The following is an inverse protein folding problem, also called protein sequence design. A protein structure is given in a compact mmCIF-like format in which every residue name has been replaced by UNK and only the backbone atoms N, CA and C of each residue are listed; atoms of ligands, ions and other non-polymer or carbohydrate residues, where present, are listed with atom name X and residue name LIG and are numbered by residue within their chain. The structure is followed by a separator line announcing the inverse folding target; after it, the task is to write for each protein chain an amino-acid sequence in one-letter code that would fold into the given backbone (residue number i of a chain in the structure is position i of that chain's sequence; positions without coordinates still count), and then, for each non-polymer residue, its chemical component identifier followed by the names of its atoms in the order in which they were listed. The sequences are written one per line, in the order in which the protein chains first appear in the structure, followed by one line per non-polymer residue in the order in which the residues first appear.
data_IF_668707299783
#
_entry.id   IF_668707299783
#
_cell.length_a   1.000
_cell.length_b   1.000
_cell.length_c   1.000
_cell.angle_alpha   90.00
_cell.angle_beta   90.00
_cell.angle_gamma   90.00
#
_symmetry.space_group_name_H-M   'P 1'
#
loop_
_entity.id
_entity.type
_entity.pdbx_description
1 polymer ?
#
# COMPACT_ATOMS: atom_id res chain seq x y z
N UNK A 1 -31.40 -6.62 -14.70
CA UNK A 1 -29.91 -7.39 -13.91
C UNK A 1 -28.78 -6.93 -13.95
N UNK A 2 -27.60 -7.03 -13.58
CA UNK A 2 -26.03 -6.48 -13.99
C UNK A 2 -25.60 -8.24 -13.99
N UNK A 3 -25.26 -8.28 -15.18
CA UNK A 3 -24.63 -9.48 -15.36
C UNK A 3 -22.97 -9.47 -15.31
N UNK A 4 -22.65 -10.36 -14.79
CA UNK A 4 -20.56 -10.10 -14.65
C UNK A 4 -20.19 -10.63 -15.75
N UNK A 5 -19.02 -9.80 -16.14
CA UNK A 5 -18.14 -10.19 -17.37
C UNK A 5 -17.37 -11.39 -17.35
N UNK A 6 -17.03 -12.35 -18.19
CA UNK A 6 -16.14 -13.68 -18.21
C UNK A 6 -15.14 -13.65 -17.49
N UNK A 7 -14.47 -12.71 -17.19
CA UNK A 7 -13.16 -12.29 -16.22
C UNK A 7 -13.48 -12.54 -14.79
N UNK A 8 -14.84 -11.33 -14.73
CA UNK A 8 -15.47 -11.53 -13.27
C UNK A 8 -15.80 -12.58 -12.98
N UNK A 9 -16.61 -13.32 -13.45
CA UNK A 9 -16.82 -14.71 -13.52
C UNK A 9 -15.98 -16.13 -12.90
N UNK A 10 -14.85 -15.76 -13.36
CA UNK A 10 -13.67 -16.59 -13.37
C UNK A 10 -13.16 -16.16 -12.17
N UNK A 11 -12.59 -14.80 -12.00
CA UNK A 11 -12.26 -14.29 -10.42
C UNK A 11 -12.86 -14.71 -9.72
N UNK A 12 -14.38 -14.62 -9.54
CA UNK A 12 -15.44 -15.26 -8.75
C UNK A 12 -14.91 -16.86 -8.15
N UNK A 13 -15.10 -17.01 -9.16
CA UNK A 13 -14.65 -19.10 -9.19
C UNK A 13 -13.40 -19.35 -8.77
N UNK A 14 -12.45 -18.23 -9.05
CA UNK A 14 -11.29 -18.28 -8.28
C UNK A 14 -11.10 -18.37 -6.89
N UNK A 15 -11.78 -17.36 -6.19
CA UNK A 15 -11.90 -17.23 -4.87
C UNK A 15 -12.52 -18.07 -4.25
N UNK A 16 -13.86 -18.76 -4.37
CA UNK A 16 -14.73 -19.72 -3.61
C UNK A 16 -13.58 -21.35 -4.34
N UNK A 17 -12.93 -21.32 -5.19
CA UNK A 17 -12.16 -22.90 -5.65
C UNK A 17 -11.29 -22.62 -4.77
N UNK A 18 -10.05 -21.38 -4.90
CA UNK A 18 -8.85 -21.50 -4.27
C UNK A 18 -8.55 -21.02 -2.56
N UNK A 19 -7.38 -20.73 -2.43
CA UNK A 19 -7.15 -19.99 -1.24
C UNK A 19 -7.41 -18.90 -1.04
N UNK A 20 -6.38 -18.25 0.00
CA UNK A 20 -6.20 -16.95 -0.48
C UNK A 20 -5.58 -15.86 -1.53
N UNK A 21 -6.28 -15.11 -2.14
CA UNK A 21 -6.93 -14.50 -3.71
C UNK A 21 -5.85 -12.89 -3.36
N UNK A 22 -4.96 -12.98 -4.48
CA UNK A 22 -4.75 -11.52 -5.29
C UNK A 22 -5.00 -11.24 -6.66
N UNK A 23 -5.98 -10.45 -6.81
CA UNK A 23 -6.73 -9.72 -7.85
C UNK A 23 -5.94 -8.70 -8.47
N UNK A 24 -5.47 -8.58 -9.11
CA UNK A 24 -4.16 -8.09 -9.31
C UNK A 24 -4.99 -7.44 -11.22
N UNK A 25 -5.53 -6.92 -11.30
CA UNK A 25 -6.50 -6.40 -11.60
C UNK A 25 -6.07 -5.32 -12.60
N UNK A 26 -6.10 -4.75 -13.50
CA UNK A 26 -6.14 -3.27 -14.21
C UNK A 26 -7.11 -2.41 -13.65
N UNK A 27 -7.04 -0.94 -13.84
CA UNK A 27 -8.37 -0.48 -13.36
C UNK A 27 -9.32 -0.25 -14.48
N UNK A 28 -10.49 -0.11 -13.72
CA UNK A 28 -11.79 -0.76 -14.83
C UNK A 28 -12.32 -2.11 -15.05
N UNK A 29 -11.61 -2.59 -14.83
CA UNK A 29 -11.87 -4.67 -14.73
C UNK A 29 -13.31 -4.41 -13.74
N UNK A 30 -13.60 -3.97 -12.89
CA UNK A 30 -14.85 -3.99 -12.02
C UNK A 30 -14.58 -5.25 -10.77
N UNK A 31 -13.59 -4.73 -10.58
CA UNK A 31 -13.06 -5.74 -9.12
C UNK A 31 -13.73 -5.33 -7.84
N UNK A 32 -14.74 -4.46 -7.91
CA UNK A 32 -15.49 -4.41 -6.61
C UNK A 32 -16.64 -5.45 -7.03
N UNK A 33 -17.30 -5.46 -8.18
CA UNK A 33 -18.22 -6.13 -8.35
C UNK A 33 -17.67 -7.85 -7.88
N UNK A 34 -16.52 -7.86 -8.71
CA UNK A 34 -16.17 -10.00 -8.46
C UNK A 34 -15.52 -9.79 -6.64
N UNK A 35 -15.42 -8.88 -5.89
CA UNK A 35 -15.41 -9.05 -4.10
C UNK A 35 -16.77 -8.86 -4.03
N UNK A 36 -17.80 -8.39 -4.21
CA UNK A 36 -19.48 -8.38 -3.88
C UNK A 36 -19.95 -10.14 -4.14
N UNK A 37 -19.90 -10.17 -5.32
CA UNK A 37 -20.11 -11.27 -5.62
C UNK A 37 -19.44 -12.18 -5.49
N UNK A 38 -18.70 -12.44 -5.29
CA UNK A 38 -17.37 -13.51 -4.25
C UNK A 38 -17.71 -13.35 -2.72
N UNK A 39 -18.08 -12.49 -2.11
CA UNK A 39 -18.54 -12.09 -0.72
C UNK A 39 -19.93 -12.94 -0.58
N UNK A 40 -21.02 -12.86 -1.24
CA UNK A 40 -22.23 -13.09 -1.62
C UNK A 40 -22.11 -14.42 -1.77
N UNK A 41 -21.59 -14.83 -2.90
CA UNK A 41 -21.37 -16.59 -2.71
C UNK A 41 -20.74 -16.93 -1.80
N UNK A 42 -19.50 -16.76 -1.30
CA UNK A 42 -18.90 -17.77 0.11
C UNK A 42 -19.89 -17.83 1.08
N UNK A 43 -20.57 -16.44 1.04
CA UNK A 43 -21.91 -16.97 2.30
C UNK A 43 -22.86 -17.73 2.25
N UNK A 44 -23.72 -17.71 0.55
CA UNK A 44 -24.43 -18.93 0.16
C UNK A 44 -23.27 -20.30 0.06
N UNK A 45 -22.49 -20.39 0.10
CA UNK A 45 -21.85 -21.62 0.23
C UNK A 45 -21.63 -22.25 1.29
N UNK A 46 -21.66 -21.58 2.32
CA UNK A 46 -20.85 -21.75 3.74
C UNK A 46 -19.71 -21.63 3.84
N UNK A 47 -18.66 -20.97 3.07
CA UNK A 47 -17.68 -21.28 2.70
C UNK A 47 -17.01 -20.05 3.79
N UNK A 48 -17.61 -18.54 4.08
CA UNK A 48 -17.24 -17.86 5.46
C UNK A 48 -18.91 -17.11 5.35
N UNK A 49 -18.53 -16.94 6.71
CA UNK A 49 -19.90 -16.56 7.53
C UNK A 49 -20.34 -14.92 7.86
N UNK A 50 -18.87 -14.21 8.02
CA UNK A 50 -19.08 -12.89 7.79
C UNK A 50 -17.75 -12.35 7.46
N UNK A 51 -18.35 -11.46 6.41
CA UNK A 51 -16.74 -10.99 5.74
C UNK A 51 -16.92 -9.32 5.95
N UNK A 52 -15.55 -8.68 6.52
CA UNK A 52 -15.41 -7.21 6.38
C UNK A 52 -14.71 -6.88 4.64
N UNK A 53 -15.26 -6.09 4.19
CA UNK A 53 -14.86 -5.35 3.18
C UNK A 53 -14.25 -4.24 3.24
N UNK A 54 -12.96 -4.25 3.46
CA UNK A 54 -12.03 -2.72 2.99
C UNK A 54 -11.36 -2.12 1.85
N UNK A 55 -12.60 -0.85 1.62
CA UNK A 55 -12.15 -0.01 1.10
C UNK A 55 -11.58 1.37 1.47
N UNK A 56 -11.13 1.98 0.19
CA UNK A 56 -10.72 3.56 0.53
C UNK A 56 -11.70 4.44 1.15
N UNK A 57 -11.60 5.09 1.94
CA UNK A 57 -12.46 6.26 2.59
C UNK A 57 -13.55 6.64 1.75
N UNK A 58 -13.04 7.48 0.58
CA UNK A 58 -13.89 8.15 -0.18
C UNK A 58 -14.97 7.04 -0.83
N UNK A 59 -14.65 5.72 -0.72
CA UNK A 59 -15.37 4.99 -1.78
C UNK A 59 -16.24 4.13 -1.15
N UNK A 60 -16.67 4.52 0.46
CA UNK A 60 -16.91 3.61 1.39
C UNK A 60 -18.81 3.83 0.89
N UNK A 61 -19.37 4.76 0.63
CA UNK A 61 -20.84 5.39 0.22
C UNK A 61 -20.96 4.55 -1.24
N UNK A 62 -19.91 4.84 -2.20
CA UNK A 62 -20.28 3.71 -3.52
C UNK A 62 -20.12 2.73 -3.53
N UNK A 63 -19.47 1.72 -2.36
CA UNK A 63 -18.93 0.62 -2.70
C UNK A 63 -20.62 0.15 -1.72
N UNK A 64 -20.89 0.53 -0.75
CA UNK A 64 -22.42 0.29 -0.30
C UNK A 64 -23.43 0.19 -1.33
N UNK A 65 -23.86 1.37 -1.92
CA UNK A 65 -24.54 1.96 -3.03
C UNK A 65 -24.62 0.53 -4.23
N UNK A 66 -23.28 0.31 -4.41
CA UNK A 66 -23.14 -0.71 -5.80
C UNK A 66 -23.37 -2.29 -5.16
N UNK A 67 -22.90 -2.45 -4.00
CA UNK A 67 -23.41 -3.70 -3.28
C UNK A 67 -24.82 -3.58 -2.98
N UNK A 68 -25.52 -3.14 -2.90
CA UNK A 68 -27.00 -3.10 -2.54
C UNK A 68 -27.68 -2.95 -4.04
N UNK A 69 -26.93 -2.31 -5.08
CA UNK A 69 -27.01 -2.31 -6.42
C UNK A 69 -27.05 -3.84 -7.10
N UNK A 70 -26.15 -4.82 -6.42
CA UNK A 70 -25.94 -6.20 -7.14
C UNK A 70 -26.67 -6.95 -6.11
N UNK A 71 -27.16 -6.81 -5.24
CA UNK A 71 -27.52 -7.59 -3.88
C UNK A 71 -28.84 -6.65 -3.19
N UNK A 72 -30.22 -6.07 -3.54
CA UNK A 72 -30.73 -5.47 -2.95
C UNK A 72 -31.33 -6.07 -1.66
N UNK A 73 -31.54 -7.54 -1.66
CA UNK A 73 -31.54 -7.71 -0.34
C UNK A 73 -30.33 -8.19 0.58
N UNK A 74 -29.59 -7.62 0.42
CA UNK A 74 -28.34 -8.20 1.43
C UNK A 74 -28.31 -7.37 2.37
N UNK A 75 -28.13 -7.76 3.59
CA UNK A 75 -27.93 -6.82 5.29
C UNK A 75 -26.55 -6.54 5.07
N UNK A 76 -26.27 -5.57 4.75
CA UNK A 76 -24.82 -4.64 4.66
C UNK A 76 -24.71 -3.92 6.35
N UNK A 77 -23.67 -3.43 7.01
CA UNK A 77 -23.57 -3.01 8.10
C UNK A 77 -22.27 -2.16 7.24
N UNK A 78 -22.32 -0.92 7.17
CA UNK A 78 -21.41 0.47 6.79
C UNK A 78 -21.10 0.77 7.73
N UNK A 79 -19.54 1.23 8.03
CA UNK A 79 -19.28 1.91 9.05
C UNK A 79 -19.10 3.25 8.71
N UNK A 80 -19.45 4.69 10.05
CA UNK A 80 -19.60 5.74 9.49
C UNK A 80 -18.26 6.38 9.78
N UNK A 81 -17.94 7.19 9.94
CA UNK A 81 -16.66 8.50 11.05
C UNK A 81 -16.65 8.07 12.27
N UNK A 82 -18.26 8.45 12.58
CA UNK A 82 -18.68 8.59 14.37
C UNK A 82 -18.88 7.65 14.72
N UNK A 83 -18.70 6.06 13.67
CA UNK A 83 -19.01 5.00 14.74
C UNK A 83 -17.53 4.04 15.32
N UNK A 84 -16.22 4.95 14.67
CA UNK A 84 -15.01 4.97 15.39
C UNK A 84 -14.54 5.98 16.01
N UNK A 85 -15.15 7.15 16.63
CA UNK A 85 -15.38 8.08 18.12
C UNK A 85 -14.99 7.07 18.87
N UNK A 86 -14.11 7.49 20.37
CA UNK A 86 -13.79 6.75 21.16
C UNK A 86 -15.21 6.19 22.25
N UNK A 87 -15.84 7.01 21.91
CA UNK A 87 -17.22 6.85 22.66
C UNK A 87 -17.90 6.09 21.95
N UNK A 88 -17.91 5.36 20.89
CA UNK A 88 -18.81 5.05 19.87
C UNK A 88 -18.31 3.46 19.64
N UNK A 89 -16.80 3.76 19.30
CA UNK A 89 -16.35 2.66 19.23
C UNK A 89 -16.80 1.12 19.42
N UNK A 90 -16.70 0.77 20.86
CA UNK A 90 -17.14 -0.29 21.48
C UNK A 90 -18.03 -0.75 20.99
N UNK A 91 -19.13 0.26 20.69
CA UNK A 91 -20.70 -0.74 20.35
C UNK A 91 -20.71 -0.51 19.12
N UNK A 92 -19.54 0.11 18.12
CA UNK A 92 -19.84 -0.36 16.79
C UNK A 92 -19.31 -1.98 16.55
N UNK A 93 -18.46 -1.98 17.57
CA UNK A 93 -17.49 -3.39 17.15
C UNK A 93 -18.71 -4.50 18.25
N UNK A 94 -19.05 -4.06 18.81
CA UNK A 94 -19.85 -5.23 19.54
C UNK A 94 -21.72 -5.49 18.77
N UNK A 95 -21.64 -4.65 17.70
CA UNK A 95 -22.62 -5.05 16.87
C UNK A 95 -22.00 -5.95 15.56
N UNK A 96 -20.69 -5.91 15.42
CA UNK A 96 -20.00 -6.65 14.29
C UNK A 96 -19.94 -7.97 15.30
N UNK A 97 -19.54 -7.99 16.07
CA UNK A 97 -19.60 -9.39 16.80
C UNK A 97 -20.82 -9.94 16.77
N UNK A 98 -22.06 -9.58 17.60
CA UNK A 98 -23.30 -10.28 17.81
C UNK A 98 -24.50 -10.08 16.79
N UNK A 99 -24.03 -9.28 15.45
CA UNK A 99 -24.93 -9.42 14.16
C UNK A 99 -25.03 -10.60 13.18
N UNK A 100 -25.56 -10.65 12.60
CA UNK A 100 -25.79 -11.45 11.26
C UNK A 100 -25.42 -10.42 10.22
N UNK A 101 -24.44 -10.45 9.84
CA UNK A 101 -24.49 -8.95 8.27
C UNK A 101 -23.99 -9.94 7.03
N UNK A 102 -24.49 -10.01 5.81
CA UNK A 102 -23.61 -10.42 4.93
C UNK A 102 -22.29 -9.56 4.44
N UNK A 103 -22.13 -8.53 4.78
CA UNK A 103 -20.83 -7.99 4.47
C UNK A 103 -20.80 -6.53 5.61
N UNK A 104 -19.62 -6.34 5.92
CA UNK A 104 -19.42 -5.57 7.30
C UNK A 104 -18.29 -4.38 6.06
N UNK A 105 -18.66 -3.21 5.52
CA UNK A 105 -17.93 -2.46 4.86
C UNK A 105 -17.54 -1.11 5.83
N UNK A 106 -16.22 -0.85 5.59
CA UNK A 106 -15.24 -0.34 6.40
C UNK A 106 -13.98 0.76 5.90
N UNK A 107 -13.61 1.52 5.69
CA UNK A 107 -12.11 1.97 5.48
C UNK A 107 -10.99 1.28 6.12
N UNK A 108 -9.68 1.50 5.36
CA UNK A 108 -8.70 1.15 5.68
C UNK A 108 -8.19 1.96 7.04
N UNK A 109 -8.80 2.90 7.42
CA UNK A 109 -8.17 3.41 8.93
C UNK A 109 -9.01 3.59 9.71
N UNK A 110 -10.47 2.57 10.15
CA UNK A 110 -11.11 2.37 10.26
C UNK A 110 -10.78 0.36 11.08
N UNK A 111 -11.10 -0.04 9.46
CA UNK A 111 -9.86 -1.49 9.81
C UNK A 111 -8.89 -1.46 11.09
N UNK A 112 -7.37 -1.07 10.55
CA UNK A 112 -6.80 -0.73 11.88
C UNK A 112 -7.30 -0.40 13.34
N UNK A 113 -7.86 0.29 13.53
CA UNK A 113 -8.45 0.56 14.55
C UNK A 113 -9.15 -0.49 15.42
N UNK A 114 -9.58 -1.93 14.71
CA UNK A 114 -9.87 -2.61 15.35
C UNK A 114 -8.83 -3.44 15.94
N UNK A 115 -7.93 -3.48 17.28
CA UNK A 115 -7.15 -4.11 17.52
C UNK A 115 -7.05 -5.64 17.45
N UNK A 116 -5.90 -6.12 17.34
CA UNK A 116 -5.40 -7.54 17.63
C UNK A 116 -5.18 -7.93 18.89
N UNK A 117 -5.54 -9.05 19.51
CA UNK A 117 -5.20 -9.96 20.43
C UNK A 117 -3.27 -9.42 21.09
N UNK A 118 -3.32 -9.15 22.30
CA UNK A 118 -1.99 -8.50 23.01
C UNK A 118 -1.12 -10.27 22.61
N UNK A 119 -1.89 -11.15 22.80
CA UNK A 119 -0.84 -12.62 22.89
C UNK A 119 -0.13 -12.76 21.40
N UNK A 120 -1.13 -12.19 20.08
CA UNK A 120 -0.73 -12.55 18.95
C UNK A 120 0.96 -11.41 18.27
N UNK A 121 0.96 -9.97 18.92
CA UNK A 121 1.49 -9.08 18.64
C UNK A 121 2.64 -9.49 19.86
N UNK A 122 3.07 -10.25 20.84
CA UNK A 122 3.31 -10.39 21.99
C UNK A 122 4.52 -11.66 21.03
N UNK A 123 3.27 -12.64 20.64
CA UNK A 123 4.06 -13.74 19.50
C UNK A 123 5.12 -13.29 18.58
N UNK A 124 4.61 -12.45 17.90
CA UNK A 124 4.88 -12.69 16.50
C UNK A 124 6.49 -11.32 16.78
N UNK A 125 5.85 -10.24 17.65
CA UNK A 125 7.65 -9.92 18.25
C UNK A 125 8.70 -10.82 18.55
N UNK A 126 8.07 -12.05 19.69
CA UNK A 126 9.33 -12.67 20.26
C UNK A 126 9.73 -13.70 19.21
N UNK A 127 9.07 -13.64 17.88
CA UNK A 127 9.62 -14.33 16.56
C UNK A 127 10.71 -13.68 16.41
N UNK A 128 10.25 -11.89 15.57
CA UNK A 128 11.12 -11.58 15.17
C UNK A 128 12.50 -11.35 15.67
N UNK A 129 12.56 -11.14 17.58
CA UNK A 129 13.42 -10.95 18.74
C UNK A 129 14.54 -11.95 17.58
N UNK A 130 13.66 -13.62 18.34
CA UNK A 130 14.23 -14.33 18.25
C UNK A 130 15.26 -14.81 16.55
N UNK A 131 14.72 -14.24 15.44
CA UNK A 131 15.18 -14.30 14.20
C UNK A 131 16.35 -13.18 13.94
N UNK A 132 16.54 -12.16 14.63
CA UNK A 132 17.19 -11.28 14.56
C UNK A 132 18.30 -11.43 15.51
N UNK A 133 18.47 -12.04 16.62
CA UNK A 133 19.44 -12.67 17.96
C UNK A 133 20.03 -13.93 16.82
N UNK A 134 19.37 -14.39 16.34
CA UNK A 134 20.17 -15.93 15.52
C UNK A 134 21.00 -15.12 14.24
N UNK A 135 20.46 -13.75 13.52
CA UNK A 135 21.18 -13.30 12.27
C UNK A 135 22.32 -13.01 12.97
N UNK A 136 22.59 -12.36 14.32
CA UNK A 136 23.02 -11.47 14.86
C UNK A 136 24.36 -12.24 15.49
N UNK A 137 23.99 -13.58 16.25
CA UNK A 137 25.16 -14.79 16.00
C UNK A 137 26.01 -15.32 15.10
N UNK A 138 25.16 -15.70 14.08
CA UNK A 138 25.75 -15.87 12.56
C UNK A 138 26.98 -14.88 11.85
N UNK A 139 26.13 -13.68 11.85
CA UNK A 139 27.12 -12.65 11.92
C UNK A 139 28.57 -12.33 12.28
N UNK A 140 28.59 -12.96 13.60
CA UNK A 140 29.40 -12.38 14.84
C UNK A 140 30.28 -13.81 14.36
N UNK A 141 29.50 -14.85 14.27
CA UNK A 141 30.42 -16.17 13.93
C UNK A 141 31.68 -16.21 12.54
N UNK A 142 30.54 -15.76 11.76
CA UNK A 142 31.56 -15.35 10.20
C UNK A 142 32.32 -14.10 10.11
N UNK A 143 32.92 -13.34 11.37
CA UNK A 143 33.42 -12.38 11.42
C UNK A 143 32.77 -11.00 10.18
N UNK A 144 31.53 -11.45 10.43
CA UNK A 144 30.76 -10.41 9.81
C UNK A 144 30.90 -8.58 10.16
N UNK A 145 30.68 -7.54 9.03
CA UNK A 145 31.16 -6.08 9.36
C UNK A 145 30.10 -5.61 10.84
N UNK A 146 30.82 -5.23 11.53
CA UNK A 146 30.62 -4.51 12.70
C UNK A 146 29.97 -3.40 12.84
N UNK A 147 29.37 -3.02 11.91
CA UNK A 147 28.34 -1.88 11.35
C UNK A 147 26.72 -2.80 11.60
N UNK A 148 26.64 -3.65 10.78
CA UNK A 148 25.80 -4.39 10.25
C UNK A 148 25.06 -5.02 11.53
N UNK A 149 26.01 -5.81 12.49
CA UNK A 149 26.11 -5.75 14.12
C UNK A 149 25.52 -5.17 14.63
N UNK A 150 25.82 -3.87 14.54
CA UNK A 150 25.39 -2.68 15.50
C UNK A 150 24.05 -2.37 15.24
N UNK A 151 23.58 -2.50 13.77
CA UNK A 151 22.35 -2.12 12.85
C UNK A 151 21.24 -2.89 13.47
N UNK A 152 21.36 -4.42 13.55
CA UNK A 152 20.69 -5.16 13.93
C UNK A 152 20.10 -5.40 15.24
N UNK A 153 21.64 -5.03 15.87
CA UNK A 153 21.12 -4.88 17.79
C UNK A 153 20.31 -3.57 17.73
N UNK A 154 20.69 -2.44 17.01
CA UNK A 154 19.55 -1.65 17.38
C UNK A 154 18.09 -1.62 17.21
N UNK A 155 17.71 -2.56 16.01
CA UNK A 155 16.59 -3.01 15.47
C UNK A 155 15.91 -4.13 16.44
N UNK A 156 16.73 -4.98 17.40
CA UNK A 156 16.18 -5.86 18.39
C UNK A 156 16.06 -5.06 19.39
N UNK A 157 16.71 -3.83 19.79
CA UNK A 157 16.25 -2.96 21.14
C UNK A 157 15.18 -2.35 20.70
N UNK A 158 14.48 -2.10 19.70
CA UNK A 158 13.42 -1.35 19.19
C UNK A 158 12.36 -2.17 19.50
N UNK A 159 12.46 -3.38 18.63
CA UNK A 159 11.26 -4.74 19.01
C UNK A 159 11.37 -5.09 20.65
N UNK A 160 12.07 -4.91 21.26
CA UNK A 160 12.08 -5.39 22.85
C UNK A 160 11.28 -3.89 23.46
N UNK A 161 11.64 -2.72 23.25
CA UNK A 161 10.98 -1.83 23.85
C UNK A 161 9.72 -2.08 23.07
N UNK A 162 8.93 -2.19 22.24
CA UNK A 162 7.65 -2.33 21.90
C UNK A 162 7.18 -3.83 22.76
N UNK A 163 7.24 -4.68 22.70
CA UNK A 163 7.28 -5.66 23.75
C UNK A 163 6.99 -5.42 25.14
N UNK A 164 7.90 -4.64 25.64
CA UNK A 164 7.58 -3.89 26.76
C UNK A 164 6.77 -3.06 27.16
N UNK A 165 6.76 -2.12 26.20
CA UNK A 165 5.18 -1.51 26.05
C UNK A 165 4.00 -2.31 25.88
N UNK A 166 3.81 -2.80 25.33
CA UNK A 166 2.56 -4.06 25.10
C UNK A 166 1.73 -4.31 25.99
N UNK A 167 2.99 -4.76 27.41
CA UNK A 167 2.53 -5.61 28.54
C UNK A 167 1.87 -4.43 29.50
N UNK A 168 2.26 -3.28 29.36
CA UNK A 168 1.56 -2.12 29.78
C UNK A 168 0.01 -1.26 29.40
N UNK A 169 0.43 -1.50 27.70
CA UNK A 169 -0.84 -0.89 26.82
C UNK A 169 -2.14 -2.48 27.48
N UNK A 170 -1.94 -3.33 27.50
CA UNK A 170 -2.50 -4.60 27.38
C UNK A 170 -3.46 -4.28 28.53
N UNK A 171 -2.75 -3.57 29.47
CA UNK A 171 -4.01 -3.79 30.93
C UNK A 171 -5.10 -2.48 30.76
N UNK A 172 -4.81 -1.86 29.49
CA UNK A 172 -5.81 -0.40 28.98
C UNK A 172 -6.99 -0.51 27.85
N UNK A 173 -6.37 -1.43 27.46
CA UNK A 173 -8.29 -1.35 26.70
C UNK A 173 -8.86 -2.55 26.39
N UNK A 174 -10.15 -1.86 26.99
CA UNK A 174 -11.50 -2.80 27.14
C UNK A 174 -12.01 -3.54 25.55
N UNK A 175 -11.63 -3.27 24.60
CA UNK A 175 -12.04 -3.34 23.47
C UNK A 175 -11.83 -4.59 22.95
N UNK A 176 -12.94 -4.71 22.06
CA UNK A 176 -13.42 -6.55 21.19
C UNK A 176 -12.11 -6.66 20.60
N UNK A 177 -11.55 -8.11 20.41
CA UNK A 177 -10.38 -7.82 19.32
C UNK A 177 -11.14 -8.56 18.28
N UNK A 178 -10.38 -8.42 17.28
CA UNK A 178 -10.59 -8.82 15.70
C UNK A 178 -10.97 -10.42 16.18
N UNK A 179 -10.18 -11.33 16.52
CA UNK A 179 -10.21 -12.57 16.80
C UNK A 179 -11.76 -12.73 17.38
N UNK A 180 -12.25 -11.68 18.49
CA UNK A 180 -13.81 -11.89 19.11
C UNK A 180 -14.97 -11.57 18.36
N UNK A 181 -14.75 -11.20 16.80
CA UNK A 181 -15.76 -10.74 15.90
C UNK A 181 -16.37 -11.79 15.60
N UNK A 182 -15.84 -13.11 15.31
CA UNK A 182 -16.37 -14.17 14.15
C UNK A 182 -15.88 -13.91 12.65
N UNK A 183 -15.21 -12.79 12.27
CA UNK A 183 -14.66 -12.48 10.93
C UNK A 183 -13.75 -14.08 10.35
N UNK A 184 -14.77 -14.03 9.80
CA UNK A 184 -13.54 -15.49 9.05
C UNK A 184 -13.38 -15.27 7.58
N UNK A 185 -13.69 -13.64 6.91
CA UNK A 185 -13.07 -13.55 5.77
C UNK A 185 -13.15 -11.64 5.55
N UNK A 186 -11.63 -11.21 5.02
CA UNK A 186 -11.46 -9.88 4.40
C UNK A 186 -11.46 -10.10 3.25
N UNK A 187 -11.94 -9.27 2.56
CA UNK A 187 -11.38 -8.04 1.47
C UNK A 187 -11.30 -6.83 1.38
N UNK A 188 -10.00 -6.50 0.40
CA UNK A 188 -9.27 -5.57 0.78
C UNK A 188 -9.00 -4.72 -0.39
N UNK A 189 -9.87 -3.76 -0.75
CA UNK A 189 -9.66 -3.10 -1.96
C UNK A 189 -8.63 -2.29 -2.09
N UNK A 190 -7.52 -2.06 -2.95
CA UNK A 190 -6.63 -0.88 -2.92
C UNK A 190 -4.89 -1.58 -1.98
N UNK A 191 -5.42 -2.94 -2.13
CA UNK A 191 -4.58 -3.67 -0.95
C UNK A 191 -2.91 -3.37 -1.01
N UNK A 192 -2.67 -2.54 -2.31
CA UNK A 192 -1.13 -1.70 -2.17
C UNK A 192 -0.74 -1.00 -1.20
N UNK A 193 -1.88 -0.19 -0.48
CA UNK A 193 -1.79 0.67 0.82
C UNK A 193 -1.24 -0.30 1.77
N UNK A 194 -1.04 -1.70 2.04
CA UNK A 194 -0.52 -1.97 2.99
C UNK A 194 1.16 -2.87 2.63
N UNK A 195 1.48 -2.38 1.21
CA UNK A 195 2.75 -2.98 0.58
C UNK A 195 3.94 -2.59 1.74
N UNK A 196 3.89 -1.54 2.64
CA UNK A 196 5.02 -1.17 3.70
C UNK A 196 5.13 -2.33 4.39
N UNK A 197 5.43 -3.51 4.51
CA UNK A 197 5.87 -4.53 5.83
C UNK A 197 6.90 -4.37 6.02
N UNK A 198 8.03 -4.53 7.42
CA UNK A 198 8.81 -4.14 7.58
C UNK A 198 9.77 -5.69 7.12
N UNK A 199 10.40 -5.32 6.58
CA UNK A 199 11.83 -6.61 5.97
C UNK A 199 12.88 -6.51 6.68
N UNK A 200 12.62 -7.92 7.23
CA UNK A 200 14.22 -8.04 7.89
C UNK A 200 15.11 -8.64 7.18
N UNK A 201 16.26 -8.12 6.40
CA UNK A 201 17.62 -8.85 5.91
C UNK A 201 18.96 -8.47 6.32
N UNK A 202 19.94 -9.28 6.01
CA UNK A 202 21.20 -8.63 6.44
C UNK A 202 21.90 -8.46 5.79
N UNK A 203 21.16 -7.79 3.83
CA UNK A 203 21.56 -7.20 3.16
C UNK A 203 21.23 -5.51 3.37
N UNK A 204 22.06 -4.87 3.50
CA UNK A 204 22.88 -3.24 4.06
C UNK A 204 23.10 -2.37 2.93
N UNK A 205 22.67 -1.01 3.25
CA UNK A 205 22.84 -0.50 2.24
C UNK A 205 22.39 -0.79 0.89
N UNK A 206 21.34 -1.56 0.53
CA UNK A 206 21.08 -1.69 -0.30
C UNK A 206 19.19 -0.99 -0.58
N UNK A 207 19.06 -0.37 -1.36
CA UNK A 207 17.89 0.38 -1.91
C UNK A 207 16.64 -0.77 -2.31
N UNK A 208 15.51 -0.33 -2.40
CA UNK A 208 14.31 -0.81 -2.30
C UNK A 208 14.00 -2.40 -1.69
N UNK A 209 14.39 -1.90 0.01
CA UNK A 209 14.68 -3.07 1.06
C UNK A 209 14.12 -2.71 2.44
N UNK A 210 12.95 -2.44 2.66
CA UNK A 210 12.46 -1.64 3.42
C UNK A 210 12.79 -2.43 5.17
N UNK A 211 13.60 -2.02 5.68
CA UNK A 211 13.26 -2.15 7.17
C UNK A 211 12.56 -1.48 8.14
N UNK A 212 11.81 -0.37 8.03
CA UNK A 212 11.06 0.16 8.31
C UNK A 212 9.44 -0.03 7.77
N UNK A 213 8.61 -0.60 8.79
CA UNK A 213 7.11 -0.74 7.88
C UNK A 213 6.07 -0.39 9.01
N UNK A 214 5.36 0.08 8.24
CA UNK A 214 4.13 0.89 8.62
C UNK A 214 3.29 0.32 9.58
N UNK A 215 2.88 0.84 10.53
CA UNK A 215 2.07 0.09 11.60
C UNK A 215 0.73 -0.94 11.53
N UNK A 216 -0.34 -0.06 9.92
CA UNK A 216 -1.19 -0.57 9.55
C UNK A 216 -0.90 -2.08 9.13
N UNK A 217 0.22 -1.96 7.67
CA UNK A 217 0.60 -3.02 7.57
C UNK A 217 0.92 -4.18 8.01
N UNK A 218 1.42 -3.84 9.58
CA UNK A 218 1.97 -5.11 10.67
C UNK A 218 0.28 -5.56 11.31
N UNK A 219 -0.09 -4.40 11.16
CA UNK A 219 -1.68 -5.10 11.76
C UNK A 219 -1.87 -5.79 10.90
N UNK A 220 -2.57 -5.46 9.15
CA UNK A 220 -2.87 -6.41 8.52
C UNK A 220 -1.98 -7.48 8.47
N UNK A 221 -1.07 -8.17 8.37
CA UNK A 221 -0.04 -9.10 8.61
C UNK A 221 -0.68 -10.29 9.56
N UNK A 222 -0.85 -9.53 11.10
CA UNK A 222 -1.19 -10.22 12.16
C UNK A 222 -2.72 -10.79 11.77
N UNK A 223 -3.86 -9.77 11.40
CA UNK A 223 -5.25 -10.37 11.02
C UNK A 223 -4.85 -11.55 9.86
N UNK A 224 -4.23 -11.14 8.66
CA UNK A 224 -4.05 -12.10 7.42
C UNK A 224 -3.38 -13.40 8.50
N UNK A 225 -2.56 -13.45 8.90
CA UNK A 225 -2.62 -14.62 10.10
C UNK A 225 -3.17 -15.45 10.74
N UNK A 226 -3.96 -14.99 11.67
CA UNK A 226 -5.08 -15.35 12.04
C UNK A 226 -6.00 -15.84 11.39
N UNK A 227 -6.59 -15.08 9.97
CA UNK A 227 -7.54 -15.60 8.87
C UNK A 227 -7.13 -16.93 8.18
N UNK A 228 -5.71 -17.13 8.31
CA UNK A 228 -5.53 -18.09 7.28
C UNK A 228 -5.20 -19.83 8.40
N UNK A 229 -5.08 -19.23 9.64
CA UNK A 229 -4.86 -20.30 10.43
C UNK A 229 -6.20 -20.61 10.99
N UNK A 230 -7.06 -20.07 11.36
CA UNK A 230 -8.42 -20.40 11.05
C UNK A 230 -9.29 -21.20 10.11
N UNK A 231 -9.02 -21.27 8.81
CA UNK A 231 -9.53 -21.24 7.55
C UNK A 231 -8.42 -21.70 6.53
N UNK A 232 -7.65 -22.35 7.04
CA UNK A 232 -6.19 -23.63 6.49
C UNK A 232 -5.89 -22.29 4.82
N UNK A 233 -5.35 -21.78 4.96
CA UNK A 233 -5.07 -20.83 4.31
C UNK A 233 -6.12 -20.23 3.22
N UNK A 234 -7.37 -19.69 3.62
CA UNK A 234 -8.39 -19.12 2.88
C UNK A 234 -9.16 -17.73 4.06
N UNK A 235 -9.60 -17.11 3.49
CA UNK A 235 -10.40 -15.76 3.94
C UNK A 235 -9.57 -14.43 3.78
N UNK A 236 -8.60 -14.96 2.80
CA UNK A 236 -8.57 -13.36 1.87
C UNK A 236 -8.34 -12.87 0.90
N UNK A 237 -8.70 -12.10 0.52
CA UNK A 237 -9.15 -11.81 -1.05
C UNK A 237 -8.39 -10.13 -1.29
N UNK A 238 -7.82 -9.81 -1.32
CA UNK A 238 -6.85 -8.81 -1.90
C UNK A 238 -7.40 -8.18 -3.59
N UNK A 239 -7.11 -6.47 -3.52
CA UNK A 239 -7.38 -6.48 -4.72
C UNK A 239 -6.67 -5.29 -4.99
N UNK A 240 -6.05 -5.15 -5.99
CA UNK A 240 -5.56 -4.14 -6.82
C UNK A 240 -4.80 -3.73 -8.71
N UNK A 241 -5.34 -2.78 -8.72
CA UNK A 241 -4.44 -2.25 -10.12
C UNK A 241 -3.13 -2.26 -10.22
N UNK A 242 -2.19 -2.19 -9.24
CA UNK A 242 -0.47 -1.90 -9.05
C UNK A 242 0.28 -2.76 -7.99
N UNK A 243 0.08 -4.50 -7.98
CA UNK A 243 0.25 -4.75 -6.92
C UNK A 243 1.76 -4.69 -6.87
N UNK A 244 2.72 -4.46 -7.71
CA UNK A 244 4.32 -3.74 -7.79
C UNK A 244 4.71 -2.91 -8.35
N UNK A 245 4.96 -1.59 -7.64
CA UNK A 245 5.20 -0.43 -7.92
C UNK A 245 6.59 0.44 -7.97
N UNK A 246 6.55 -0.18 -6.90
CA UNK A 246 8.24 1.00 -6.28
C UNK A 246 8.94 -0.28 -6.63
N UNK A 247 9.17 -1.23 -5.46
CA UNK A 247 10.14 -2.49 -5.35
C UNK A 247 9.62 -4.08 -5.55
N UNK A 248 10.99 -4.42 -6.22
CA UNK A 248 10.17 -5.90 -6.21
C UNK A 248 10.24 -6.83 -4.68
N UNK A 249 9.78 -6.01 -3.48
CA UNK A 249 9.95 -6.28 -2.17
C UNK A 249 8.61 -6.72 -1.96
N UNK A 250 7.77 -5.34 -2.89
CA UNK A 250 6.27 -5.56 -2.61
C UNK A 250 5.72 -7.00 -3.27
N UNK A 251 6.40 -7.65 -4.40
CA UNK A 251 5.56 -9.11 -4.41
C UNK A 251 5.73 -10.12 -3.21
N UNK A 252 7.23 -9.82 -2.78
CA UNK A 252 7.31 -10.98 -1.48
C UNK A 252 6.64 -10.11 -0.04
N UNK A 253 6.19 -9.24 0.04
CA UNK A 253 5.45 -8.52 0.94
C UNK A 253 4.00 -8.95 0.57
N UNK A 254 3.05 -8.95 -0.89
CA UNK A 254 1.95 -9.63 -1.18
C UNK A 254 2.04 -11.05 -0.94
N UNK A 255 3.03 -12.08 -1.29
CA UNK A 255 2.71 -13.74 -0.85
C UNK A 255 2.83 -13.85 0.85
N UNK A 256 3.79 -13.00 1.52
CA UNK A 256 3.93 -13.03 3.31
C UNK A 256 2.46 -12.81 3.34
N UNK A 257 1.68 -11.92 3.15
CA UNK A 257 0.56 -11.86 3.24
C UNK A 257 -0.72 -13.02 3.05
N UNK A 258 -0.28 -14.12 1.52
CA UNK A 258 -1.64 -14.38 1.24
C UNK A 258 -0.95 -16.10 0.88
N UNK A 259 0.35 -16.44 1.27
CA UNK A 259 1.09 -17.46 1.24
C UNK A 259 2.03 -17.94 1.93
N UNK A 260 1.74 -17.06 2.80
CA UNK A 260 2.85 -17.73 4.00
C UNK A 260 3.40 -19.28 4.16
N UNK A 261 2.70 -20.06 4.71
CA UNK A 261 2.52 -21.20 4.68
C UNK A 261 3.56 -22.15 3.52
N UNK A 262 2.91 -21.56 2.38
CA UNK A 262 3.77 -22.20 1.50
C UNK A 262 5.16 -21.75 1.39
N UNK A 263 5.29 -20.39 1.16
CA UNK A 263 7.24 -20.44 1.51
C UNK A 263 7.65 -21.12 2.50
N UNK A 264 7.19 -21.17 3.57
CA UNK A 264 7.78 -21.99 4.50
C UNK A 264 7.81 -23.03 4.21
N UNK A 265 7.18 -24.02 3.65
CA UNK A 265 7.33 -25.26 3.28
C UNK A 265 8.08 -25.09 1.96
N UNK A 266 8.14 -24.04 1.31
CA UNK A 266 9.59 -24.19 0.28
C UNK A 266 10.71 -23.54 0.84
N UNK A 267 11.04 -23.30 2.25
CA UNK A 267 12.15 -22.50 3.00
C UNK A 267 12.82 -21.50 2.52
N UNK A 268 11.77 -20.82 2.12
CA UNK A 268 12.31 -19.62 1.12
C UNK A 268 11.28 -17.94 2.34
N UNK A 269 10.53 -18.72 3.39
CA UNK A 269 9.98 -17.59 3.83
C UNK A 269 10.43 -16.33 4.26
N UNK A 270 11.81 -16.59 4.87
CA UNK A 270 13.18 -15.21 4.89
C UNK A 270 13.30 -14.33 3.76
N UNK A 271 12.78 -13.26 4.19
CA UNK A 271 13.41 -12.23 2.96
C UNK A 271 15.00 -13.02 2.17
N UNK A 272 16.23 -12.94 2.94
CA UNK A 272 17.24 -12.82 2.34
C UNK A 272 17.46 -14.54 1.49
N UNK A 273 16.64 -15.35 1.95
CA UNK A 273 16.52 -16.97 1.41
C UNK A 273 15.28 -16.51 -0.10
N UNK A 274 14.47 -15.74 0.39
CA UNK A 274 13.64 -15.47 -1.57
C UNK A 274 14.62 -14.32 -2.25
N UNK A 275 14.84 -13.63 -1.76
CA UNK A 275 15.66 -12.94 -2.65
C UNK A 275 16.75 -13.31 -2.83
N UNK A 276 17.56 -14.55 -2.44
CA UNK A 276 18.98 -14.94 -3.05
C UNK A 276 18.15 -16.24 -4.39
N UNK A 277 16.89 -16.44 -4.31
CA UNK A 277 16.09 -17.25 -5.15
C UNK A 277 16.02 -16.55 -6.45
N UNK A 278 15.14 -15.47 -6.13
CA UNK A 278 14.51 -14.83 -6.87
C UNK A 278 15.24 -13.07 -7.75
N UNK A 279 15.89 -12.83 -6.73
CA UNK A 279 16.36 -11.04 -6.73
C UNK A 279 17.68 -11.18 -6.99
N UNK A 280 18.68 -10.12 -7.82
CA UNK A 280 19.77 -9.69 -7.86
C UNK A 280 20.08 -8.07 -7.65
N UNK A 281 20.46 -7.98 -6.73
CA UNK A 281 21.11 -6.52 -6.78
C UNK A 281 22.16 -5.90 -7.87
N UNK A 282 21.65 -4.92 -8.12
CA UNK A 282 22.33 -4.08 -9.36
C UNK A 282 23.47 -2.86 -8.40
N UNK A 283 24.08 -2.74 -8.55
CA UNK A 283 24.56 -1.43 -8.85
C UNK A 283 25.32 -0.36 -9.78
N UNK A 284 24.32 0.77 -9.42
CA UNK A 284 24.34 1.90 -10.85
C UNK A 284 25.26 3.04 -10.19
N UNK A 285 25.80 3.68 -11.36
CA UNK A 285 26.05 5.13 -11.04
C UNK A 285 24.82 6.52 -11.31
N UNK A 286 24.23 6.92 -10.26
CA UNK A 286 22.64 7.94 -10.16
C UNK A 286 23.32 9.33 -9.85
N UNK A 287 22.59 9.58 -10.51
CA UNK A 287 22.55 11.11 -10.03
C UNK A 287 22.15 11.16 -8.85
N UNK A 288 23.10 12.32 -8.01
CA UNK A 288 22.64 12.59 -6.48
C UNK A 288 21.29 13.45 -6.72
N UNK A 289 20.74 13.98 -6.10
CA UNK A 289 19.18 14.26 -5.52
C UNK A 289 19.21 15.65 -5.81
N UNK A 290 20.45 16.59 -5.67
CA UNK A 290 20.69 18.17 -6.11
C UNK A 290 21.17 17.98 -7.58
N UNK A 291 21.52 16.78 -8.18
CA UNK A 291 22.13 16.93 -9.70
C UNK A 291 23.35 17.39 -9.84
N UNK A 292 24.36 17.51 -8.81
CA UNK A 292 25.71 17.93 -8.75
C UNK A 292 26.95 16.99 -8.89
N UNK A 293 26.31 15.91 -8.92
CA UNK A 293 27.45 14.75 -8.43
C UNK A 293 26.85 12.97 -9.28
N UNK A 294 27.33 12.15 -9.22
CA UNK A 294 27.07 10.97 -9.23
C UNK A 294 27.56 10.34 -7.53
N UNK A 295 26.88 9.01 -7.94
CA UNK A 295 27.31 8.26 -6.82
C UNK A 295 26.77 7.25 -7.01
N UNK A 296 27.64 5.76 -6.37
CA UNK A 296 27.31 4.33 -6.78
C UNK A 296 26.23 4.00 -5.61
N UNK A 297 24.99 3.44 -6.22
CA UNK A 297 23.82 3.03 -5.84
C UNK A 297 23.67 1.58 -6.06
N UNK A 298 23.19 0.67 -4.92
CA UNK A 298 22.96 -0.79 -4.77
C UNK A 298 21.26 -0.57 -4.64
N UNK A 299 20.49 -1.50 -5.29
CA UNK A 299 19.53 -1.47 -5.48
C UNK A 299 18.89 -2.87 -5.79
N UNK A 300 18.15 -3.37 -4.90
CA UNK A 300 17.38 -4.58 -4.92
C UNK A 300 16.24 -4.56 -5.96
N UNK A 301 16.86 -4.74 -7.29
CA UNK A 301 15.46 -4.26 -8.50
C UNK A 301 15.63 -5.07 -10.06
N UNK A 302 16.25 -6.18 -10.24
CA UNK A 302 16.83 -7.52 -10.98
C UNK A 302 15.67 -8.33 -10.66
N UNK A 303 14.66 -9.32 -11.35
CA UNK A 303 14.08 -10.53 -10.98
C UNK A 303 15.35 -11.26 -11.87
N UNK A 304 15.50 -12.43 -10.96
CA UNK A 304 16.03 -13.83 -11.74
C UNK A 304 14.91 -14.58 -11.07
N UNK A 305 15.44 -15.94 -12.25
CA UNK A 305 14.32 -17.05 -11.62
C UNK A 305 13.11 -16.66 -12.01
N UNK A 306 12.73 -16.17 -13.20
CA UNK A 306 11.18 -15.27 -13.13
C UNK A 306 10.00 -16.06 -13.49
N UNK A 307 10.23 -17.55 -14.19
CA UNK A 307 9.30 -18.53 -14.61
C UNK A 307 8.79 -19.12 -12.96
N UNK A 308 9.68 -19.51 -12.38
CA UNK A 308 8.92 -20.13 -11.01
C UNK A 308 8.65 -19.27 -10.22
N UNK A 309 9.05 -18.09 -9.78
CA UNK A 309 8.57 -17.07 -9.05
C UNK A 309 6.79 -16.78 -9.22
N UNK A 310 7.02 -16.78 -10.95
CA UNK A 310 5.53 -16.44 -11.31
C UNK A 310 4.84 -17.72 -10.84
N UNK A 311 4.80 -18.97 -11.17
CA UNK A 311 4.20 -19.97 -11.07
C UNK A 311 4.28 -19.74 -9.52
N UNK A 312 4.71 -19.94 -8.80
CA UNK A 312 4.50 -19.53 -7.11
C UNK A 312 3.24 -18.29 -6.86
N UNK A 313 3.98 -17.43 -7.62
CA UNK A 313 2.87 -16.40 -7.60
C UNK A 313 1.35 -16.41 -8.04
N UNK A 314 1.50 -17.44 -8.96
CA UNK A 314 -0.13 -17.44 -9.91
C UNK A 314 -0.97 -18.39 -9.11
N UNK A 315 -0.30 -19.18 -7.76
CA UNK A 315 -1.34 -19.94 -6.85
C UNK A 315 -2.13 -18.73 -6.42
N UNK A 316 -1.89 -18.03 -5.96
CA UNK A 316 -2.59 -16.70 -4.83
C UNK A 316 -3.02 -15.57 -6.11
N UNK A 317 -2.51 -15.09 -7.20
CA UNK A 317 -2.93 -13.97 -8.02
C UNK A 317 -3.40 -14.47 -9.53
N UNK A 318 -4.55 -13.75 -9.56
CA UNK A 318 -5.26 -13.49 -10.87
C UNK A 318 -4.54 -12.32 -11.46
N UNK A 319 -4.69 -12.53 -12.53
CA UNK A 319 -3.97 -11.06 -13.15
C UNK A 319 -4.10 -11.02 -14.43
N UNK A 320 -5.15 -9.41 -14.90
CA UNK A 320 -5.73 -9.50 -15.47
C UNK A 320 -5.35 -8.26 -16.08
N UNK A 321 -4.45 -7.94 -17.06
CA UNK A 321 -4.12 -6.72 -17.77
C UNK A 321 -5.01 -5.81 -18.52
N UNK A 322 -4.56 -5.00 -18.95
CA UNK A 322 -5.44 -3.86 -19.87
C UNK A 322 -5.77 -4.56 -21.16
N UNK A 323 -4.53 -5.25 -21.61
CA UNK A 323 -4.98 -5.83 -23.18
C UNK A 323 -5.63 -7.52 -23.16
N UNK A 324 -5.41 -8.09 -22.00
CA UNK A 324 -6.47 -9.42 -21.79
C UNK A 324 -8.03 -8.97 -22.11
N UNK A 325 -8.13 -7.75 -21.68
CA UNK A 325 -9.82 -7.42 -21.35
C UNK A 325 -9.93 -6.46 -22.57
N UNK A 326 -11.76 -6.65 -22.49
CA UNK A 326 -11.56 -5.61 -23.95
C UNK A 326 -12.60 -4.55 -22.82
N UNK A 327 -11.79 -3.46 -22.43
CA UNK A 327 -12.31 -2.86 -21.79
C UNK A 327 -13.16 -1.24 -22.34
N UNK A 328 -14.20 -1.00 -22.53
CA UNK A 328 -14.45 0.12 -22.94
C UNK A 328 -14.44 1.36 -22.41
N UNK A 329 -13.14 1.75 -22.89
CA UNK A 329 -12.56 3.00 -22.12
C UNK A 329 -12.39 3.67 -23.76
N UNK A 330 -12.83 5.23 -23.47
CA UNK A 330 -12.97 6.28 -24.53
C UNK A 330 -11.23 6.70 -24.98
N UNK A 331 -11.02 6.74 -25.98
CA UNK A 331 -10.02 6.99 -27.19
C UNK A 331 -9.39 8.11 -26.51
N UNK A 332 -8.35 8.10 -26.45
CA UNK A 332 -7.48 9.70 -26.48
C UNK A 332 -7.50 10.38 -27.63
N UNK A 333 -7.95 11.67 -27.67
CA UNK A 333 -7.81 12.40 -28.84
C UNK A 333 -6.63 12.37 -29.55
N UNK A 334 -6.50 11.88 -30.54
CA UNK A 334 -4.58 11.77 -31.29
C UNK A 334 -4.36 10.74 -30.79
N UNK A 335 -4.75 9.75 -29.73
CA UNK A 335 -3.82 8.24 -29.27
C UNK A 335 -3.11 8.84 -28.68
N UNK A 336 -2.66 9.85 -27.82
CA UNK A 336 -1.89 9.77 -27.10
C UNK A 336 -1.80 10.84 -25.85
N UNK A 337 -1.71 10.46 -24.94
CA UNK A 337 -1.98 12.12 -24.27
C UNK A 337 -0.98 13.44 -24.63
N UNK A 338 -1.18 14.65 -24.37
CA UNK A 338 -0.70 15.67 -24.66
C UNK A 338 -0.17 15.89 -23.52
N UNK A 339 1.48 16.12 -23.86
CA UNK A 339 2.44 16.67 -22.69
C UNK A 339 2.79 18.36 -23.45
N UNK A 340 2.49 19.20 -21.95
CA UNK A 340 2.56 20.65 -21.56
C UNK A 340 3.69 20.94 -20.90
N UNK A 341 4.69 21.06 -21.59
CA UNK A 341 6.00 21.87 -20.59
C UNK A 341 5.95 23.17 -20.18
N UNK A 342 6.73 23.37 -18.99
CA UNK A 342 6.59 24.83 -18.50
C UNK A 342 7.85 25.33 -18.54
N UNK A 343 8.89 26.54 -18.92
CA UNK A 343 10.00 26.55 -18.72
C UNK A 343 10.26 27.39 -17.19
N UNK A 344 11.71 26.46 -16.11
CA UNK A 344 11.64 27.76 -14.87
C UNK A 344 11.99 28.70 -15.43
N UNK A 345 11.74 29.77 -14.97
CA UNK A 345 11.30 31.41 -14.85
C UNK A 345 13.06 31.56 -13.96
N UNK A 346 13.29 32.63 -14.08
CA UNK A 346 14.68 33.26 -12.79
C UNK A 346 14.70 32.97 -11.22
N UNK A 347 13.51 32.99 -10.94
CA UNK A 347 12.99 32.81 -9.48
C UNK A 347 13.15 31.71 -9.24
N UNK A 348 12.36 30.48 -9.36
CA UNK A 348 12.84 29.33 -9.62
C UNK A 348 14.02 28.63 -9.99
N UNK A 349 14.94 29.53 -10.81
CA UNK A 349 16.43 28.58 -11.02
C UNK A 349 17.31 29.30 -9.73
N UNK A 350 17.03 30.20 -9.05
CA UNK A 350 17.43 31.17 -8.08
C UNK A 350 17.14 29.85 -6.83
N UNK A 351 15.97 29.87 -6.93
CA UNK A 351 15.69 28.79 -5.27
C UNK A 351 16.32 27.01 -5.75
N UNK A 352 16.81 27.00 -6.63
CA UNK A 352 17.26 25.71 -7.43
C UNK A 352 18.63 25.92 -6.66
N UNK A 353 19.36 26.83 -6.86
CA UNK A 353 20.67 27.02 -6.76
C UNK A 353 20.86 26.97 -5.04
N UNK A 354 19.87 27.41 -4.38
CA UNK A 354 19.83 27.56 -2.60
C UNK A 354 19.69 26.28 -2.55
N UNK A 355 19.42 25.71 -2.61
CA UNK A 355 18.61 23.84 -2.64
C UNK A 355 20.01 23.27 -3.34
N UNK A 356 20.99 23.17 -3.80
CA UNK A 356 22.41 23.14 -4.00
C UNK A 356 23.42 23.25 -2.81
N UNK A 357 23.11 24.36 -2.83
CA UNK A 357 24.18 25.26 -1.38
C UNK A 357 23.44 24.14 -0.35
N UNK A 358 22.23 24.19 0.55
CA UNK A 358 21.64 23.71 1.41
C UNK A 358 22.40 21.98 1.12
N UNK A 359 22.14 21.54 0.73
CA UNK A 359 22.22 19.93 0.00
C UNK A 359 23.76 19.45 0.68
N UNK A 360 24.47 20.44 0.01
CA UNK A 360 26.67 20.59 0.61
C UNK A 360 26.60 20.78 1.60
N UNK A 361 25.99 21.58 2.55
CA UNK A 361 25.84 22.32 3.67
C UNK A 361 25.32 20.97 4.73
N UNK A 362 24.40 20.19 3.81
CA UNK A 362 23.90 18.87 4.58
C UNK A 362 24.84 17.81 4.97
N UNK A 363 25.87 17.66 3.50
CA UNK A 363 26.43 16.51 3.34
C UNK A 363 27.62 16.88 4.17
N UNK A 364 28.30 18.40 4.27
CA UNK A 364 29.23 18.51 5.13
C UNK A 364 28.93 18.01 6.64
N UNK A 365 28.26 17.70 7.23
CA UNK A 365 27.88 17.58 8.46
C UNK A 365 27.43 18.46 9.61
N UNK A 366 27.52 20.22 8.90
CA UNK A 366 27.23 21.12 9.44
C UNK A 366 25.76 21.79 9.96
N UNK A 367 24.92 20.46 9.57
CA UNK A 367 23.25 21.10 10.04
C UNK A 367 22.63 19.72 10.51
N UNK A 368 21.84 20.53 12.17
CA UNK A 368 20.88 19.88 12.65
C UNK A 368 19.69 18.89 11.88
N UNK A 369 19.85 17.64 11.71
CA UNK A 369 18.84 16.87 10.82
C UNK A 369 16.90 17.43 11.18
N UNK A 370 16.91 18.03 12.44
CA UNK A 370 15.90 18.58 12.63
C UNK A 370 15.48 20.19 12.01
N UNK A 371 16.41 20.25 11.67
CA UNK A 371 16.64 22.25 11.27
C UNK A 371 16.81 21.97 9.77
N UNK A 372 17.63 21.32 8.71
CA UNK A 372 17.48 20.83 7.41
C UNK A 372 17.93 19.68 6.86
N UNK A 373 17.12 18.69 6.10
CA UNK A 373 17.82 17.73 5.80
C UNK A 373 17.21 17.43 4.31
N UNK A 374 17.44 15.96 3.37
CA UNK A 374 17.27 15.88 2.14
C UNK A 374 15.94 15.64 1.90
N UNK A 375 15.13 15.01 2.71
CA UNK A 375 14.06 15.05 2.86
C UNK A 375 13.43 16.20 2.61
N UNK A 376 13.68 17.23 3.67
CA UNK A 376 13.12 18.95 3.13
C UNK A 376 13.44 19.56 1.90
N UNK A 377 13.94 19.56 1.54
CA UNK A 377 14.90 19.63 0.03
C UNK A 377 14.17 18.82 -0.79
N UNK A 378 13.63 18.40 -1.03
CA UNK A 378 13.70 17.05 -1.47
C UNK A 378 11.85 17.67 -1.86
N UNK A 379 11.06 17.66 -0.84
CA UNK A 379 9.74 18.01 -0.53
C UNK A 379 9.14 19.57 -1.02
N UNK A 380 10.33 20.19 -0.71
CA UNK A 380 10.06 21.99 -1.22
C UNK A 380 10.42 21.93 -2.50
N UNK A 381 11.50 21.09 -2.70
CA UNK A 381 11.68 21.28 -4.94
C UNK A 381 10.24 20.73 -5.57
N UNK A 382 9.75 19.57 -5.11
CA UNK A 382 8.05 19.18 -5.61
C UNK A 382 7.42 20.63 -5.29
N UNK A 383 7.19 21.28 -4.26
CA UNK A 383 6.51 22.61 -4.34
C UNK A 383 7.09 23.35 -5.25
N UNK A 384 7.86 23.85 -5.43
CA UNK A 384 8.62 24.49 -6.12
C UNK A 384 8.24 24.06 -7.71
N UNK A 385 8.64 22.89 -8.28
CA UNK A 385 8.31 22.62 -9.14
C UNK A 385 6.65 22.28 -10.06
N UNK A 386 5.65 23.07 -8.82
CA UNK A 386 4.25 23.13 -8.78
C UNK A 386 4.19 24.50 -9.06
N UNK A 387 4.79 25.20 -7.90
CA UNK A 387 4.16 26.45 -8.12
C UNK A 387 5.17 27.28 -6.82
N UNK A 388 6.18 28.54 -7.31
CA UNK A 388 7.00 28.87 -6.67
C UNK A 388 6.26 29.47 -5.05
N UNK A 389 4.92 29.90 -5.14
CA UNK A 389 4.19 30.56 -4.03
C UNK A 389 3.73 29.69 -3.14
N UNK A 390 3.76 28.06 -3.27
CA UNK A 390 3.48 27.17 -2.51
C UNK A 390 4.72 27.17 -1.51
N UNK A 391 6.17 27.69 -1.72
CA UNK A 391 7.45 27.56 -0.56
C UNK A 391 6.97 29.31 -0.50
N UNK A 392 7.06 30.23 -0.84
CA UNK A 392 7.12 31.49 -0.91
C UNK A 392 6.28 32.32 -1.32
N UNK A 393 5.17 32.77 -0.14
CA UNK A 393 3.96 33.91 -1.15
C UNK A 393 3.91 34.84 -1.69
N UNK A 394 5.40 35.45 -1.24
CA UNK A 394 5.60 36.50 -2.08
C UNK A 394 6.49 36.39 -3.79
N UNK A 395 6.32 35.13 -3.69
CA UNK A 395 7.03 34.43 -5.07
C UNK A 395 6.28 35.35 -5.95
N UNK A 396 7.24 35.89 -7.54
CA UNK A 396 6.37 36.57 -8.66
C UNK A 396 5.58 34.69 -9.40
N UNK A 397 4.16 35.63 -9.25
CA UNK A 397 3.74 34.94 -10.63
C UNK A 397 4.75 34.72 -11.86
N UNK A 398 4.59 33.33 -12.08
CA UNK A 398 5.40 32.85 -14.04
C UNK A 398 4.20 32.83 -14.71
N UNK A 399 3.88 33.51 -15.80
CA UNK A 399 2.75 33.17 -16.59
C UNK A 399 3.00 31.76 -17.07
N UNK A 400 4.32 31.58 -17.43
CA UNK A 400 4.19 30.26 -18.39
C UNK A 400 4.22 29.25 -17.16
N UNK A 401 4.24 28.96 -16.15
CA UNK A 401 4.14 28.64 -15.23
C UNK A 401 3.29 27.69 -15.15
N UNK A 402 3.01 26.58 -14.78
CA UNK A 402 2.37 24.81 -14.55
C UNK A 402 1.32 25.47 -14.55
N UNK A 403 0.83 25.73 -13.41
CA UNK A 403 -0.43 25.95 -12.97
C UNK A 403 -1.53 26.91 -13.78
N UNK A 404 -0.44 27.91 -14.20
CA UNK A 404 -1.44 28.87 -15.10
C UNK A 404 -1.57 28.63 -16.82
N UNK A 405 -0.43 27.57 -16.84
CA UNK A 405 -0.94 26.60 -17.97
C UNK A 405 -1.88 25.75 -18.05
N UNK A 406 -2.40 24.78 -16.64
CA UNK A 406 -3.41 24.76 -16.37
C UNK A 406 -4.63 25.04 -16.52
N UNK A 407 -4.67 26.39 -15.97
CA UNK A 407 -5.48 27.36 -15.82
C UNK A 407 -5.77 27.83 -17.42
N UNK A 408 -5.17 28.18 -18.38
CA UNK A 408 -5.42 28.44 -19.68
C UNK A 408 -6.22 27.23 -20.21
N UNK A 409 -5.29 26.10 -20.67
CA UNK A 409 -6.01 24.99 -21.09
C UNK A 409 -7.11 24.47 -20.48
N UNK A 410 -7.41 24.78 -18.94
CA UNK A 410 -9.33 24.24 -18.72
C UNK A 410 -9.90 25.12 -19.33
N UNK A 411 -9.65 26.65 -19.39
CA UNK A 411 -9.99 27.61 -19.97
C UNK A 411 -10.30 27.24 -21.44
N UNK A 412 -9.51 27.28 -22.23
CA UNK A 412 -9.62 26.73 -23.54
C UNK A 412 -10.77 25.74 -23.97
N UNK A 413 -10.73 24.14 -23.21
CA UNK A 413 -11.49 23.06 -23.19
C UNK A 413 -12.63 23.81 -23.08
N UNK A 414 -13.51 24.62 -22.06
CA UNK A 414 -14.18 25.03 -21.31
C UNK A 414 -14.99 25.91 -22.82
N UNK A 415 -14.35 26.84 -23.02
CA UNK A 415 -14.89 27.71 -24.22
C UNK A 415 -15.24 26.70 -25.07
N UNK A 416 -14.52 25.88 -26.08
CA UNK A 416 -14.54 25.27 -27.22
C UNK A 416 -15.77 24.16 -26.15
N UNK A 417 -16.65 23.87 -25.54
CA UNK A 417 -17.43 22.95 -25.02
C UNK A 417 -19.02 24.11 -25.05
N UNK A 418 -18.78 25.16 -24.80
CA UNK A 418 -19.87 25.88 -24.87
C UNK A 418 -20.00 26.57 -25.96
N UNK A 419 -18.95 26.42 -26.93
CA UNK A 419 -19.16 27.08 -28.21
C UNK A 419 -19.95 25.73 -29.24
N UNK A 420 -20.02 24.49 -28.56
CA UNK A 420 -20.77 23.46 -29.06
C UNK A 420 -21.80 22.67 -28.53
N UNK A 421 -22.54 23.98 -27.47
CA UNK A 421 -23.65 23.35 -26.86
C UNK A 421 -23.45 22.19 -25.83
N UNK A 422 -21.96 21.83 -25.24
CA UNK A 422 -21.91 20.80 -24.63
C UNK A 422 -21.14 21.15 -23.22
N UNK A 423 -21.93 21.20 -22.20
CA UNK A 423 -21.27 21.33 -20.99
C UNK A 423 -20.62 19.65 -20.39
N UNK A 424 -19.11 20.00 -20.18
CA UNK A 424 -18.29 18.85 -20.36
C UNK A 424 -17.75 18.95 -18.63
N UNK A 425 -17.33 17.91 -18.31
CA UNK A 425 -16.67 17.94 -16.79
C UNK A 425 -15.36 17.86 -17.25
N UNK A 426 -14.18 18.54 -16.16
CA UNK A 426 -12.81 18.41 -16.42
C UNK A 426 -12.56 18.15 -14.98
N UNK A 427 -11.67 17.56 -14.84
CA UNK A 427 -10.79 16.16 -14.09
C UNK A 427 -9.47 16.80 -13.83
N UNK A 428 -9.31 17.65 -12.70
CA UNK A 428 -7.92 17.86 -12.26
C UNK A 428 -7.25 17.09 -11.40
N UNK A 429 -6.46 16.41 -11.50
CA UNK A 429 -5.37 15.48 -10.42
C UNK A 429 -4.37 16.17 -10.11
N UNK A 430 -4.08 16.74 -9.00
CA UNK A 430 -2.92 16.92 -7.98
C UNK A 430 -2.35 16.34 -6.84
N UNK A 431 -1.56 16.43 -6.57
CA UNK A 431 -0.93 15.55 -5.04
C UNK A 431 -0.41 16.64 -4.20
N UNK A 432 -0.22 17.87 -4.92
CA UNK A 432 0.00 19.05 -3.84
C UNK A 432 -0.89 19.90 -3.84
N UNK A 433 -1.17 20.55 -3.19
CA UNK A 433 -2.19 21.63 -2.69
C UNK A 433 -3.64 21.16 -2.50
N UNK A 434 -3.73 20.25 -2.18
CA UNK A 434 -5.12 19.88 -1.81
C UNK A 434 -5.82 20.41 -0.19
N UNK A 435 -6.70 20.67 -0.19
CA UNK A 435 -7.35 21.23 1.22
C UNK A 435 -6.81 20.31 2.16
#
# INVERSE_FOLDING_TARGET
AIELKPHQKNAVARILLGGNTLLAHCVGAGKSFEMMAACMEQKRLGLANKTIMVVPKPLIGQTASEFLRLYPSANILVATERDFEKSRRKQFVSRIATGDYDCIIMSHSQFEKIPISAERKERMLNEQIDEISYAIDEMKERNGERWTVKQMESQKKKLEEQLKSLSDESRKDDLITFEELGVDSIMVDEAHNFKNLAIFSKMNNVSGISSSGAKKSTDMQLKCQYLSEINDGRGIVFATGTPISNTMCEMYVMQLYLQKAALEEMGIYHFDSWAANFGEVTTALELTVEGSGFRFKSRFNKFTNLPELMNIFREVADVQTADMLDLDVPALRGGKPIIVESEPDWYVKQVMEDFVVRAERIRGGGVDPSEDNFLKITHEARLLGTDARLIDKDAPNNPDGKLNKVAENVWKEYEKGNANGHIGCQLIFSDIGTP
#
